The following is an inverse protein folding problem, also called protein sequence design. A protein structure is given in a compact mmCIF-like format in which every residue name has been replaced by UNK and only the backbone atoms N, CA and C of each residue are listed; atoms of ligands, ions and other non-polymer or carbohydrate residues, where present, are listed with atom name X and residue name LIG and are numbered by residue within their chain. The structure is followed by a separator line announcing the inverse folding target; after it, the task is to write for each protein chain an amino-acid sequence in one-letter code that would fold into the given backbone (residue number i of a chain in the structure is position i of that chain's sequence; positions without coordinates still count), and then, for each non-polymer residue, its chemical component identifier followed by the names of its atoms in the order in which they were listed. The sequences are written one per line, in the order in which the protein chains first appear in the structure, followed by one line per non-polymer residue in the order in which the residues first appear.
data_IF_449623151536
#
_entry.id   IF_449623151536
#
_cell.length_a   1.000
_cell.length_b   1.000
_cell.length_c   1.000
_cell.angle_alpha   90.00
_cell.angle_beta   90.00
_cell.angle_gamma   90.00
#
_symmetry.space_group_name_H-M   'P 1'
#
loop_
_entity.id
_entity.type
_entity.pdbx_description
1 polymer ?
#
# COMPACT_ATOMS: atom_id res chain seq x y z
N UNK A 1 -6.11 -3.19 7.60
CA UNK A 1 -6.56 -1.73 8.48
C UNK A 1 -6.61 -2.20 9.78
N UNK A 2 -6.80 -0.86 10.18
CA UNK A 2 -6.84 -1.19 11.71
C UNK A 2 -8.13 -1.42 12.63
N UNK A 3 -9.17 -1.56 11.99
CA UNK A 3 -10.78 -1.58 12.41
C UNK A 3 -11.54 -1.89 10.82
N UNK A 4 -12.71 -2.82 11.40
CA UNK A 4 -12.86 -3.07 10.35
C UNK A 4 -14.24 -1.61 9.38
N UNK A 5 -14.58 -0.84 10.39
CA UNK A 5 -15.25 0.19 9.81
C UNK A 5 -14.22 1.43 10.19
N UNK A 6 -14.59 2.89 9.46
CA UNK A 6 -13.50 4.17 9.88
C UNK A 6 -13.62 4.58 11.14
N UNK A 7 -15.22 4.74 11.81
CA UNK A 7 -15.43 4.66 12.64
C UNK A 7 -14.76 4.32 13.91
N UNK A 8 -14.58 3.10 13.90
CA UNK A 8 -13.86 1.99 15.09
C UNK A 8 -12.57 2.59 14.84
N UNK A 9 -11.91 2.99 14.16
CA UNK A 9 -10.41 2.91 13.80
C UNK A 9 -10.34 4.42 13.96
N UNK A 10 -11.03 5.26 14.01
CA UNK A 10 -11.14 6.60 14.91
C UNK A 10 -10.97 6.83 16.43
N UNK A 11 -11.82 5.79 16.86
CA UNK A 11 -11.87 5.32 18.48
C UNK A 11 -10.83 5.17 19.12
N UNK A 12 -10.50 4.34 18.04
CA UNK A 12 -8.88 3.32 18.81
C UNK A 12 -7.74 4.72 18.64
N UNK A 13 -7.75 5.23 17.92
CA UNK A 13 -6.78 6.23 17.26
C UNK A 13 -6.84 7.00 18.58
N UNK A 14 -8.31 7.96 18.90
CA UNK A 14 -8.10 9.04 19.39
C UNK A 14 -7.93 8.68 21.03
N UNK A 15 -8.68 7.02 21.03
CA UNK A 15 -8.13 6.66 22.88
C UNK A 15 -6.79 6.31 22.83
N UNK A 16 -5.79 6.09 22.24
CA UNK A 16 -4.41 5.92 22.28
C UNK A 16 -3.33 7.24 22.51
N UNK A 17 -4.05 7.99 21.60
CA UNK A 17 -4.00 9.64 21.58
C UNK A 17 -3.66 10.16 22.55
N UNK A 18 -4.79 9.76 23.40
CA UNK A 18 -5.72 10.02 25.44
C UNK A 18 -4.76 9.84 26.30
N UNK A 19 -4.60 8.38 25.41
CA UNK A 19 -3.61 7.80 26.62
C UNK A 19 -2.21 8.02 26.66
N UNK A 20 -1.75 8.76 25.87
CA UNK A 20 -0.13 9.00 25.54
C UNK A 20 0.07 8.16 25.15
N UNK A 21 -0.03 7.06 24.15
CA UNK A 21 0.28 5.14 24.16
C UNK A 21 1.27 5.43 22.72
N UNK A 22 1.80 4.78 22.64
CA UNK A 22 2.12 4.86 20.87
C UNK A 22 2.06 3.30 20.64
N UNK A 23 1.87 3.63 19.01
CA UNK A 23 1.07 2.79 18.50
C UNK A 23 1.46 2.27 17.20
N UNK A 24 1.45 1.51 16.23
CA UNK A 24 1.53 0.90 15.02
C UNK A 24 0.54 -0.38 14.52
N UNK A 25 0.46 0.23 13.27
CA UNK A 25 -0.22 -0.96 12.20
C UNK A 25 0.42 -1.83 11.34
N UNK A 26 0.49 -2.75 11.10
CA UNK A 26 1.38 -3.76 10.48
C UNK A 26 1.25 -3.30 9.21
N UNK A 27 1.33 -2.23 8.77
CA UNK A 27 2.14 -2.08 7.53
C UNK A 27 3.32 -2.42 6.63
N UNK A 28 3.85 -3.62 7.03
CA UNK A 28 5.09 -3.99 6.79
C UNK A 28 6.25 -3.71 5.55
N UNK A 29 5.35 -3.58 4.17
CA UNK A 29 5.85 -3.18 2.94
C UNK A 29 6.35 -1.85 3.07
N UNK A 30 6.09 -1.12 3.99
CA UNK A 30 6.64 0.28 3.70
C UNK A 30 7.52 0.28 4.40
N UNK A 31 8.31 -0.62 5.20
CA UNK A 31 9.07 -0.82 5.87
C UNK A 31 10.54 -1.22 4.75
N UNK A 32 10.56 -2.15 3.59
CA UNK A 32 11.26 -1.86 2.55
C UNK A 32 12.38 -0.31 2.26
N UNK A 33 13.44 -1.00 2.26
CA UNK A 33 14.60 0.23 2.19
C UNK A 33 14.62 0.81 0.46
N UNK A 34 14.22 0.43 -0.34
CA UNK A 34 13.40 0.78 -1.93
C UNK A 34 12.73 1.36 -2.14
N UNK A 35 11.23 1.56 -1.15
CA UNK A 35 10.63 2.73 -0.84
C UNK A 35 10.58 3.35 0.40
N UNK A 36 11.43 3.52 1.08
CA UNK A 36 11.97 4.43 1.46
C UNK A 36 13.01 5.62 0.86
N UNK A 37 13.79 4.69 -0.02
CA UNK A 37 14.99 5.37 -1.52
C UNK A 37 14.07 5.97 -2.24
N UNK A 38 12.66 5.47 -2.32
CA UNK A 38 12.05 5.96 -3.62
C UNK A 38 10.94 7.43 -2.45
N UNK A 39 10.34 7.95 -1.47
CA UNK A 39 10.20 8.94 -0.80
C UNK A 39 11.85 9.68 -1.04
N UNK A 40 12.79 9.72 -0.26
CA UNK A 40 13.58 10.09 -0.47
C UNK A 40 14.12 11.14 -1.76
N UNK A 41 13.79 10.00 -2.53
CA UNK A 41 14.32 10.90 -3.96
C UNK A 41 13.19 11.81 -4.65
N UNK A 42 11.91 11.25 -4.44
CA UNK A 42 10.71 12.31 -4.44
C UNK A 42 10.66 13.16 -3.59
N UNK A 43 11.23 13.48 -2.39
CA UNK A 43 11.40 14.66 -1.64
C UNK A 43 12.51 15.41 -1.65
N UNK A 44 13.50 14.67 -2.46
CA UNK A 44 14.75 15.67 -2.79
C UNK A 44 14.60 16.13 -4.03
N UNK A 45 13.32 16.07 -5.38
CA UNK A 45 13.03 16.43 -5.73
C UNK A 45 13.32 15.63 -7.54
N UNK A 46 14.25 14.57 -7.04
CA UNK A 46 15.19 14.28 -8.42
C UNK A 46 14.15 13.84 -9.48
N UNK A 47 13.09 13.70 -9.05
CA UNK A 47 11.76 13.72 -10.48
C UNK A 47 11.13 14.59 -10.99
N UNK A 48 11.63 15.81 -10.60
CA UNK A 48 11.26 17.10 -10.36
C UNK A 48 9.46 17.26 -10.29
N UNK A 49 8.41 17.77 -10.69
CA UNK A 49 6.99 18.02 -10.70
C UNK A 49 6.66 16.57 -10.95
N UNK A 50 5.95 16.40 -9.89
CA UNK A 50 5.04 15.14 -10.13
C UNK A 50 4.36 15.12 -11.29
N UNK A 51 3.57 14.04 -12.02
CA UNK A 51 2.60 14.21 -12.55
C UNK A 51 2.17 13.18 -12.67
N UNK A 52 1.83 11.93 -11.86
CA UNK A 52 0.71 10.77 -11.82
C UNK A 52 1.65 10.13 -11.12
N UNK A 53 0.81 9.37 -10.68
CA UNK A 53 1.50 7.66 -9.60
C UNK A 53 0.52 6.55 -10.19
N UNK A 54 0.63 5.35 -10.06
CA UNK A 54 0.09 4.45 -10.37
C UNK A 54 0.62 3.41 -9.42
N UNK A 55 -0.05 2.60 -8.72
CA UNK A 55 0.21 1.51 -7.81
C UNK A 55 -1.11 0.19 -8.58
N UNK A 56 -0.11 -1.25 -7.63
CA UNK A 56 -1.19 -2.00 -7.89
C UNK A 56 -1.14 -3.01 -6.58
N UNK A 57 -1.84 -3.66 -6.48
CA UNK A 57 -1.84 -4.87 -5.66
C UNK A 57 -2.76 -5.87 -6.05
N UNK A 58 -1.99 -7.28 -6.69
CA UNK A 58 -2.74 -8.07 -7.21
C UNK A 58 -1.89 -9.49 -7.45
N UNK A 59 -2.94 -10.50 -6.90
CA UNK A 59 -2.74 -11.63 -6.57
C UNK A 59 -3.64 -12.58 -6.60
N UNK A 60 -3.64 -14.05 -6.55
CA UNK A 60 -4.39 -15.15 -7.16
C UNK A 60 -4.63 -16.11 -5.74
N UNK A 61 -4.61 -16.01 -5.07
CA UNK A 61 -5.06 -16.76 -3.89
C UNK A 61 -6.15 -16.35 -3.34
N UNK A 62 -7.51 -15.76 -4.03
CA UNK A 62 -8.31 -16.01 -4.18
C UNK A 62 -9.45 -16.39 -5.55
N UNK A 63 -8.68 -17.01 -6.32
CA UNK A 63 -8.82 -17.12 -7.77
C UNK A 63 -9.60 -18.11 -7.80
N UNK A 64 -9.49 -19.06 -6.81
CA UNK A 64 -10.27 -20.18 -6.80
C UNK A 64 -11.23 -20.43 -6.46
N UNK A 65 -13.07 -20.77 -7.51
CA UNK A 65 -14.05 -20.87 -6.98
C UNK A 65 -14.50 -21.32 -6.13
N UNK A 66 -13.72 -22.99 -5.75
CA UNK A 66 -13.92 -23.65 -5.13
C UNK A 66 -13.32 -23.66 -3.31
N UNK A 67 -12.53 -22.30 -3.28
CA UNK A 67 -12.15 -21.94 -2.34
C UNK A 67 -12.97 -21.47 -1.22
N UNK A 68 -12.93 -21.78 0.38
CA UNK A 68 -13.59 -21.48 1.36
C UNK A 68 -13.69 -20.05 1.78
N UNK A 69 -15.46 -19.94 1.61
CA UNK A 69 -15.61 -18.50 2.79
C UNK A 69 -14.91 -18.57 3.96
N UNK A 70 -14.38 -17.56 4.51
CA UNK A 70 -13.34 -17.20 5.21
C UNK A 70 -14.02 -15.83 5.60
N UNK A 71 -13.06 -15.05 6.53
CA UNK A 71 -13.17 -13.52 7.54
C UNK A 71 -12.75 -12.99 6.16
N UNK A 72 -12.13 -13.02 5.44
CA UNK A 72 -11.70 -11.82 4.23
C UNK A 72 -13.02 -11.42 3.74
N UNK A 73 -14.10 -12.23 3.37
CA UNK A 73 -15.23 -12.34 2.89
C UNK A 73 -16.22 -11.71 3.54
N UNK A 74 -16.00 -11.65 4.79
CA UNK A 74 -17.12 -10.81 5.59
C UNK A 74 -17.68 -9.54 5.13
N UNK A 75 -18.61 -8.92 5.24
CA UNK A 75 -18.94 -7.87 4.84
C UNK A 75 -18.28 -6.61 5.26
N UNK A 76 -17.88 -6.59 6.70
CA UNK A 76 -17.49 -5.62 7.44
C UNK A 76 -15.88 -5.56 7.67
N UNK A 77 -15.44 -5.19 6.37
CA UNK A 77 -13.80 -5.20 6.53
C UNK A 77 -13.07 -5.88 5.56
N UNK A 78 -14.13 -6.91 4.94
CA UNK A 78 -13.66 -7.48 4.06
C UNK A 78 -13.21 -7.18 2.44
N UNK A 79 -12.95 -8.02 1.76
CA UNK A 79 -13.00 -7.34 -0.12
C UNK A 79 -11.60 -7.19 -0.37
N UNK A 80 -11.12 -7.79 -1.64
CA UNK A 80 -9.75 -7.43 -2.27
C UNK A 80 -9.39 -5.63 -2.04
N UNK A 81 -9.66 -4.73 -1.95
CA UNK A 81 -9.54 -3.45 -1.36
C UNK A 81 -9.27 -3.12 -0.15
N UNK A 82 -9.97 -3.73 1.21
CA UNK A 82 -9.28 -3.61 2.58
C UNK A 82 -8.44 -4.81 2.61
N UNK A 83 -8.62 -5.85 2.19
CA UNK A 83 -7.41 -6.90 2.73
C UNK A 83 -5.92 -6.48 1.78
N UNK A 84 -5.64 -6.20 0.57
CA UNK A 84 -4.90 -5.97 0.08
C UNK A 84 -4.54 -4.59 -0.96
N UNK A 85 -5.74 -3.76 -0.97
CA UNK A 85 -6.26 -2.24 -1.37
C UNK A 85 -5.06 -1.29 -0.67
N UNK A 86 -5.69 -1.80 0.81
CA UNK A 86 -5.41 -0.76 2.11
C UNK A 86 -3.83 -0.78 1.82
N UNK A 87 -2.88 -2.07 1.27
CA UNK A 87 -1.58 -1.40 1.46
C UNK A 87 -1.06 -0.71 0.24
N UNK A 88 -1.65 -0.87 -1.20
CA UNK A 88 -1.83 0.28 -1.78
C UNK A 88 -2.14 1.49 -1.84
N UNK A 89 -2.96 1.79 -1.08
CA UNK A 89 -2.91 2.98 -0.64
C UNK A 89 -2.22 3.80 0.32
N UNK A 90 -1.83 2.86 1.23
CA UNK A 90 -0.82 3.27 2.16
C UNK A 90 0.78 3.35 1.89
N UNK A 91 1.00 3.05 0.77
CA UNK A 91 2.23 3.14 -0.34
C UNK A 91 2.19 4.55 -1.03
N UNK A 92 1.28 4.85 -1.39
CA UNK A 92 0.34 5.82 -2.24
C UNK A 92 0.43 7.18 -1.39
N UNK A 93 -0.08 7.27 -0.01
CA UNK A 93 0.30 8.22 0.71
C UNK A 93 1.42 8.50 1.25
N UNK A 94 2.17 7.28 1.43
CA UNK A 94 3.61 7.38 2.15
C UNK A 94 4.66 8.37 1.11
N UNK A 95 4.46 7.87 -0.03
CA UNK A 95 5.25 8.84 -1.63
C UNK A 95 4.99 10.07 -1.22
N UNK A 96 3.88 10.26 -1.56
CA UNK A 96 3.29 11.41 -2.63
C UNK A 96 2.17 12.49 -1.55
N UNK A 97 2.15 11.84 -0.26
CA UNK A 97 1.38 12.88 0.74
C UNK A 97 -0.19 12.28 0.90
N UNK A 98 -1.27 13.17 1.05
CA UNK A 98 -2.60 12.51 1.64
C UNK A 98 -3.16 12.57 0.43
N UNK A 99 -4.55 12.11 0.14
CA UNK A 99 -5.17 11.35 -0.96
C UNK A 99 -6.94 12.38 -0.66
N UNK A 100 -6.68 13.25 -1.31
CA UNK A 100 -8.14 14.35 -1.02
C UNK A 100 -9.25 13.69 -1.71
N UNK A 101 -9.17 13.11 -2.44
CA UNK A 101 -10.40 12.86 -3.36
C UNK A 101 -10.01 11.33 -4.24
N UNK A 102 -11.68 10.40 -4.47
CA UNK A 102 -11.51 9.19 -4.86
C UNK A 102 -12.26 9.16 -5.56
N UNK A 103 -12.50 8.03 -6.76
CA UNK A 103 -13.49 7.19 -7.34
C UNK A 103 -13.18 6.27 -8.01
N UNK A 104 -14.06 4.94 -7.45
CA UNK A 104 -14.10 3.56 -7.45
C UNK A 104 -14.82 3.00 -7.83
N UNK A 105 -14.50 1.80 -8.95
CA UNK A 105 -15.27 0.93 -9.10
C UNK A 105 -15.06 -0.56 -8.87
N UNK A 106 -15.87 -1.84 -8.62
CA UNK A 106 -15.57 -2.62 -7.81
C UNK A 106 -16.18 -3.96 -8.31
N UNK A 107 -15.78 -5.18 -8.54
CA UNK A 107 -16.74 -6.09 -8.93
C UNK A 107 -16.35 -7.21 -7.58
N UNK A 108 -17.41 -8.10 -8.01
CA UNK A 108 -17.79 -9.35 -7.15
C UNK A 108 -17.38 -10.42 -8.52
N UNK A 109 -16.50 -11.78 -8.26
CA UNK A 109 -16.04 -12.28 -9.92
C UNK A 109 -16.42 -13.36 -8.73
N UNK A 110 -16.69 -14.14 -7.60
CA UNK A 110 -17.13 -15.42 -7.29
C UNK A 110 -18.05 -15.21 -6.21
N UNK A 111 -19.31 -15.03 -6.65
CA UNK A 111 -20.63 -14.50 -5.69
C UNK A 111 -21.06 -15.64 -4.86
N UNK A 112 -20.40 -16.61 -5.08
CA UNK A 112 -20.83 -17.60 -3.98
C UNK A 112 -19.34 -18.24 -3.36
N UNK A 113 -19.32 -18.98 -1.89
CA UNK A 113 -18.06 -19.65 -1.48
C UNK A 113 -18.82 -20.60 -0.32
N UNK A 114 -18.18 -21.64 -0.24
CA UNK A 114 -18.82 -22.62 1.05
C UNK A 114 -17.99 -22.56 2.30
N UNK A 115 -18.71 -21.92 3.25
CA UNK A 115 -18.09 -22.26 4.46
C UNK A 115 -17.44 -23.78 5.31
N UNK A 116 -16.89 -23.39 6.17
CA UNK A 116 -16.80 -24.81 7.23
C UNK A 116 -17.79 -25.79 7.19
N UNK A 117 -18.81 -25.42 7.47
CA UNK A 117 -19.74 -26.31 7.47
C UNK A 117 -20.40 -27.04 6.33
N UNK A 118 -19.99 -26.58 5.00
CA UNK A 118 -20.22 -27.06 3.52
C UNK A 118 -21.38 -26.15 3.19
N UNK A 119 -21.95 -24.93 4.27
CA UNK A 119 -23.07 -24.04 3.32
C UNK A 119 -22.47 -23.22 2.48
N UNK A 120 -23.49 -23.01 1.49
CA UNK A 120 -22.94 -21.50 0.30
C UNK A 120 -23.41 -20.17 1.17
N UNK A 121 -22.70 -19.48 1.16
CA UNK A 121 -23.00 -18.18 1.28
C UNK A 121 -22.48 -17.16 0.02
N UNK A 122 -23.37 -16.01 0.42
CA UNK A 122 -23.16 -15.09 -1.05
C UNK A 122 -22.14 -13.99 -0.64
N UNK A 123 -21.31 -13.77 -1.67
CA UNK A 123 -20.15 -12.60 -1.21
C UNK A 123 -20.87 -11.69 -1.57
N UNK A 124 -20.46 -10.42 -0.86
CA UNK A 124 -20.75 -9.10 -1.03
C UNK A 124 -19.61 -8.16 -0.86
N UNK A 125 -18.82 -8.49 -0.80
CA UNK A 125 -17.22 -8.10 -1.14
C UNK A 125 -16.29 -7.80 -2.17
N UNK A 126 -16.17 -6.92 -2.48
CA UNK A 126 -15.24 -6.55 -4.12
C UNK A 126 -14.48 -8.47 -4.04
N UNK A 127 -13.78 -8.47 -5.01
CA UNK A 127 -12.96 -9.14 -5.79
C UNK A 127 -11.80 -8.44 -6.50
N UNK A 128 -12.46 -7.27 -7.23
CA UNK A 128 -11.35 -6.27 -7.94
C UNK A 128 -11.72 -5.10 -7.57
N UNK A 129 -11.12 -3.97 -7.34
CA UNK A 129 -11.70 -2.54 -7.17
C UNK A 129 -10.18 -1.70 -8.10
N UNK A 130 -11.23 -1.38 -8.99
CA UNK A 130 -10.32 -0.13 -9.75
C UNK A 130 -10.58 1.46 -8.87
N UNK A 131 -9.54 2.11 -8.20
CA UNK A 131 -9.77 3.38 -8.24
C UNK A 131 -9.24 5.01 -8.73
N UNK A 132 -9.32 5.62 -9.20
CA UNK A 132 -8.88 6.89 -9.39
C UNK A 132 -8.50 8.04 -7.89
N UNK A 133 -7.21 8.23 -7.96
CA UNK A 133 -6.94 9.48 -6.51
C UNK A 133 -6.64 10.55 -7.17
N UNK A 134 -6.63 11.85 -6.06
CA UNK A 134 -6.26 13.02 -6.35
C UNK A 134 -5.84 13.27 -5.00
N UNK A 135 -4.79 13.79 -5.55
CA UNK A 135 -3.70 14.05 -3.62
C UNK A 135 -4.01 15.58 -3.50
N UNK A 136 -3.77 15.80 -2.61
CA UNK A 136 -3.76 17.31 -1.68
C UNK A 136 -2.78 18.07 -2.65
N UNK A 137 -1.69 17.81 -3.26
CA UNK A 137 -0.60 18.54 -3.98
C UNK A 137 -1.98 18.55 -5.08
N UNK A 138 -2.62 18.16 -5.76
CA UNK A 138 -3.26 18.14 -7.26
C UNK A 138 -2.62 17.16 -7.94
N UNK A 139 -1.52 15.99 -7.78
CA UNK A 139 -1.38 14.80 -8.48
C UNK A 139 -2.51 14.03 -8.52
N UNK A 140 -2.59 13.82 -9.31
CA UNK A 140 -3.26 12.25 -10.06
C UNK A 140 -2.84 11.44 -9.94
N UNK A 141 -3.99 9.75 -9.63
CA UNK A 141 -3.11 8.40 -9.66
C UNK A 141 -4.46 7.65 -10.03
N UNK A 142 -4.20 6.41 -10.00
CA UNK A 142 -5.24 5.00 -9.93
C UNK A 142 -4.40 4.32 -9.09
N UNK A 143 -5.22 3.06 -8.46
CA UNK A 143 -4.78 1.58 -8.30
C UNK A 143 -5.47 1.09 -8.64
N UNK A 144 -5.24 -0.37 -8.49
CA UNK A 144 -5.70 -1.54 -8.70
C UNK A 144 -5.57 -2.35 -7.26
N UNK A 145 -6.86 -3.36 -6.77
CA UNK A 145 -6.34 -4.33 -5.85
C UNK A 145 -7.31 -5.39 -6.08
N UNK A 146 -6.42 -6.51 -6.73
CA UNK A 146 -7.16 -7.68 -6.99
C UNK A 146 -6.98 -8.68 -6.60
N UNK A 147 -7.89 -9.94 -5.97
CA UNK A 147 -7.13 -11.06 -5.51
C UNK A 147 -7.39 -12.18 -6.17
N UNK A 148 -8.46 -12.20 -7.40
CA UNK A 148 -8.06 -13.13 -8.25
C UNK A 148 -7.43 -13.17 -9.39
N UNK A 149 -6.21 -11.93 -9.30
CA UNK A 149 -5.42 -11.74 -10.50
C UNK A 149 -4.55 -13.38 -10.55
N UNK A 150 -5.47 -14.04 -11.81
CA UNK A 150 -4.49 -15.35 -11.76
C UNK A 150 -3.34 -15.35 -12.36
N UNK A 151 -2.26 -16.15 -11.91
CA UNK A 151 -0.81 -16.08 -12.56
C UNK A 151 -0.06 -14.91 -11.22
N UNK A 152 -0.53 -13.80 -10.38
CA UNK A 152 0.16 -13.28 -9.55
C UNK A 152 0.57 -13.42 -8.57
N UNK A 153 1.63 -13.86 -7.81
CA UNK A 153 1.90 -14.41 -6.78
C UNK A 153 1.91 -13.24 -5.61
N UNK A 154 2.82 -11.94 -5.96
CA UNK A 154 2.98 -10.88 -4.65
C UNK A 154 2.80 -9.72 -5.83
N UNK A 155 2.08 -9.39 -6.37
CA UNK A 155 2.44 -7.68 -7.63
C UNK A 155 1.84 -6.80 -6.68
N UNK A 156 2.82 -6.60 -5.80
CA UNK A 156 2.66 -4.68 -4.72
C UNK A 156 3.61 -3.97 -5.73
N UNK A 157 3.18 -3.10 -6.53
CA UNK A 157 4.20 -2.24 -7.64
C UNK A 157 3.50 -0.84 -7.39
N UNK A 158 4.57 -0.05 -7.83
CA UNK A 158 4.00 1.24 -7.94
C UNK A 158 4.75 1.81 -8.94
N UNK A 159 4.50 3.12 -9.84
CA UNK A 159 5.25 4.05 -10.38
C UNK A 159 4.95 5.09 -10.12
N UNK A 160 5.73 6.09 -10.53
CA UNK A 160 5.73 7.28 -9.88
C UNK A 160 6.16 8.14 -10.99
N UNK A 161 5.90 9.27 -12.39
CA UNK A 161 6.22 9.81 -13.04
C UNK A 161 5.97 11.31 -12.84
N UNK A 162 7.74 11.73 -13.10
CA UNK A 162 7.98 13.45 -12.90
C UNK A 162 8.41 14.05 -13.90
N UNK A 163 9.04 15.22 -14.09
CA UNK A 163 9.18 16.21 -15.34
C UNK A 163 10.37 15.81 -15.57
N UNK A 164 11.38 15.70 -14.40
CA UNK A 164 12.77 14.98 -14.95
C UNK A 164 13.66 13.32 -14.52
N UNK A 165 11.85 12.79 -13.88
CA UNK A 165 12.43 11.32 -14.00
C UNK A 165 11.36 10.37 -14.02
N UNK A 166 11.56 8.71 -13.36
CA UNK A 166 10.17 8.24 -13.12
C UNK A 166 11.04 6.99 -12.03
N UNK A 167 10.10 6.38 -11.35
CA UNK A 167 10.29 5.40 -10.69
C UNK A 167 9.43 4.43 -11.14
N UNK A 168 10.06 3.10 -10.59
CA UNK A 168 9.43 2.25 -10.65
C UNK A 168 9.91 1.00 -9.97
N UNK A 169 8.82 0.38 -8.90
CA UNK A 169 9.31 -1.02 -7.97
C UNK A 169 8.44 -1.86 -8.15
N UNK A 170 8.45 -3.06 -7.78
CA UNK A 170 7.98 -4.34 -7.58
C UNK A 170 8.49 -5.17 -6.69
N UNK A 171 7.08 -5.42 -5.45
CA UNK A 171 7.59 -6.17 -4.52
C UNK A 171 7.92 -7.35 -4.91
N UNK A 172 7.87 -8.37 -6.09
CA UNK A 172 7.72 -9.42 -6.92
C UNK A 172 9.70 -9.30 -6.79
N UNK A 173 10.28 -8.26 -6.53
CA UNK A 173 11.71 -7.96 -7.12
C UNK A 173 11.97 -6.62 -5.89
N UNK A 174 11.92 -7.22 -5.26
CA UNK A 174 11.59 -6.05 -4.24
C UNK A 174 13.15 -5.61 -3.04
N UNK A 175 13.92 -6.15 -3.70
CA UNK A 175 15.58 -5.40 -3.37
C UNK A 175 15.87 -4.76 -4.69
N UNK A 176 15.27 -4.73 -5.40
CA UNK A 176 15.38 -3.03 -6.07
C UNK A 176 14.26 -2.35 -6.73
N UNK A 177 15.07 -1.05 -7.02
CA UNK A 177 14.42 0.15 -7.49
C UNK A 177 14.54 0.71 -8.67
N UNK A 178 13.75 1.10 -9.70
CA UNK A 178 14.19 1.55 -11.10
C UNK A 178 13.61 3.04 -11.02
N UNK A 179 15.00 3.49 -11.96
CA UNK A 179 15.18 4.84 -11.53
C UNK A 179 15.12 5.21 -13.40
N UNK A 180 14.88 6.03 -13.68
CA UNK A 180 14.67 6.50 -15.20
C UNK A 180 15.02 8.23 -14.97
N UNK A 181 16.10 9.18 -16.02
CA UNK A 181 16.78 10.05 -15.63
C UNK A 181 16.47 10.64 -16.85
N UNK A 182 15.70 11.95 -16.76
CA UNK A 182 15.32 12.43 -18.21
C UNK A 182 16.60 13.65 -18.40
N UNK A 183 17.86 13.44 -17.22
CA UNK A 183 18.47 14.35 -18.28
C UNK A 183 19.98 13.75 -18.48
N UNK A 184 19.84 12.43 -18.95
CA UNK A 184 20.92 11.37 -19.10
C UNK A 184 20.96 11.63 -20.53
N UNK A 185 21.94 11.50 -21.28
CA UNK A 185 21.97 11.55 -22.85
C UNK A 185 21.40 11.23 -23.66
N UNK A 186 20.82 11.92 -24.35
CA UNK A 186 19.83 11.24 -25.66
C UNK A 186 21.03 9.55 -25.85
N UNK A 187 19.52 8.58 -25.95
CA UNK A 187 20.63 7.38 -26.63
C UNK A 187 21.06 6.56 -24.99
N UNK A 188 21.03 7.14 -24.41
CA UNK A 188 21.59 6.28 -23.09
C UNK A 188 20.54 6.24 -21.97
N UNK A 189 19.04 6.74 -22.07
CA UNK A 189 18.40 6.54 -21.49
C UNK A 189 17.85 5.44 -20.76
N UNK A 190 17.05 5.16 -20.01
CA UNK A 190 16.62 3.72 -19.88
C UNK A 190 16.13 4.32 -18.32
N UNK A 191 15.30 3.13 -17.50
CA UNK A 191 15.41 2.57 -16.23
C UNK A 191 16.80 2.33 -16.21
N UNK A 192 17.17 2.61 -14.75
CA UNK A 192 18.76 1.72 -14.26
C UNK A 192 18.12 0.79 -13.03
N UNK A 193 18.61 -0.21 -13.02
CA UNK A 193 18.05 -0.76 -11.42
C UNK A 193 19.50 -0.06 -10.41
N UNK A 194 18.42 0.18 -9.20
CA UNK A 194 19.13 0.13 -8.14
C UNK A 194 19.16 -0.85 -6.76
N UNK A 195 20.52 -1.74 -6.99
CA UNK A 195 19.90 -2.75 -5.74
C UNK A 195 20.30 -2.32 -4.48
N UNK A 196 19.24 -2.91 -3.86
CA UNK A 196 19.24 -2.88 -2.42
C UNK A 196 20.43 -3.05 -1.72
N UNK A 197 21.00 -2.56 -0.61
CA UNK A 197 22.21 -2.83 -0.10
C UNK A 197 22.75 -2.13 1.43
N UNK A 198 23.40 -2.11 1.98
CA UNK A 198 24.24 -1.80 3.22
C UNK A 198 24.22 -0.35 3.26
N UNK A 199 24.02 0.30 2.29
CA UNK A 199 23.51 1.96 1.59
C UNK A 199 22.44 2.52 2.10
N UNK A 200 21.62 1.29 1.83
CA UNK A 200 19.91 2.18 2.14
C UNK A 200 19.48 1.83 3.57
N UNK A 201 19.48 2.14 4.47
CA UNK A 201 18.81 1.95 5.50
C UNK A 201 17.47 1.61 5.70
N UNK A 202 16.81 0.36 6.86
CA UNK A 202 17.81 -0.01 7.65
C UNK A 202 18.45 -1.25 6.80
N UNK A 203 18.72 -1.32 6.08
CA UNK A 203 19.40 -3.00 4.82
C UNK A 203 20.55 -3.33 5.94
N UNK A 204 21.56 -2.32 5.91
CA UNK A 204 22.65 -2.75 6.99
C UNK A 204 22.90 -3.55 8.15
N UNK A 205 21.50 -3.30 8.84
CA UNK A 205 20.98 -3.26 10.31
C UNK A 205 20.83 -5.20 10.18
N UNK A 206 20.49 -5.46 8.82
CA UNK A 206 19.78 -6.97 8.73
C UNK A 206 20.54 -7.56 7.89
N UNK A 207 21.34 -6.97 6.62
CA UNK A 207 21.98 -7.55 5.42
C UNK A 207 23.31 -6.52 6.02
N UNK A 208 24.47 -7.72 6.18
CA UNK A 208 26.39 -6.96 6.11
C UNK A 208 26.50 -6.69 5.23
N UNK A 209 26.27 -7.07 3.87
CA UNK A 209 26.64 -7.14 2.31
C UNK A 209 25.69 -6.83 1.15
N UNK A 210 25.77 -6.27 0.27
CA UNK A 210 25.64 -6.26 -0.96
C UNK A 210 25.19 -7.70 -1.63
N UNK A 211 24.32 -7.85 -2.53
CA UNK A 211 23.69 -9.05 -2.73
C UNK A 211 23.10 -10.16 -1.94
N UNK A 212 23.21 -10.52 -0.65
CA UNK A 212 22.95 -10.86 0.50
C UNK A 212 21.36 -11.60 0.22
N UNK A 213 20.65 -10.02 0.10
CA UNK A 213 18.87 -9.47 0.14
C UNK A 213 18.70 -9.99 0.99
N UNK A 214 17.62 -9.02 1.53
CA UNK A 214 16.58 -9.33 2.62
C UNK A 214 15.49 -9.84 1.92
N UNK A 215 14.71 -10.62 3.03
CA UNK A 215 13.48 -11.35 2.72
C UNK A 215 12.29 -10.58 3.09
N UNK A 216 10.95 -11.54 2.56
CA UNK A 216 9.62 -10.73 3.44
C UNK A 216 9.87 -10.91 4.87
N UNK A 217 9.92 -11.93 5.47
CA UNK A 217 9.80 -11.61 7.15
C UNK A 217 10.89 -10.97 7.45
N UNK A 218 11.93 -10.49 7.12
CA UNK A 218 12.65 -9.46 7.44
C UNK A 218 12.01 -7.98 7.62
N UNK A 219 11.41 -7.22 6.35
CA UNK A 219 10.51 -6.04 6.63
C UNK A 219 9.54 -6.47 8.07
N UNK A 220 8.91 -7.29 8.75
CA UNK A 220 8.25 -7.39 10.02
C UNK A 220 9.62 -6.87 10.85
N UNK A 221 10.33 -7.94 10.63
CA UNK A 221 11.70 -7.73 11.73
C UNK A 221 12.32 -5.96 11.45
N UNK A 222 12.37 -5.38 10.48
CA UNK A 222 12.65 -3.87 10.77
C UNK A 222 11.35 -3.35 11.15
N UNK A 223 10.13 -3.41 10.93
CA UNK A 223 8.64 -2.78 11.09
C UNK A 223 8.98 -2.77 12.91
N UNK A 224 8.97 -4.30 13.56
CA UNK A 224 8.96 -4.32 15.29
C UNK A 224 10.00 -3.63 15.60
N UNK A 225 11.17 -3.76 14.79
CA UNK A 225 12.96 -3.11 15.64
C UNK A 225 12.31 -1.76 15.40
N UNK A 226 12.31 -0.71 14.12
CA UNK A 226 11.58 0.83 14.26
C UNK A 226 10.34 1.25 15.43
N UNK A 227 9.35 0.26 15.46
CA UNK A 227 8.47 0.61 16.74
C UNK A 227 9.38 0.20 18.19
N UNK A 228 10.08 -0.76 18.12
CA UNK A 228 10.84 -0.68 19.89
C UNK A 228 11.80 0.85 19.64
N UNK A 229 12.19 0.99 18.95
CA UNK A 229 13.32 2.33 18.43
C UNK A 229 11.88 3.59 18.82
N UNK A 230 11.01 3.76 18.52
CA UNK A 230 10.09 5.00 18.73
C UNK A 230 9.85 4.57 20.05
N UNK A 231 9.39 3.43 21.18
CA UNK A 231 9.24 3.31 22.43
C UNK A 231 10.42 3.54 23.00
N UNK A 232 11.49 3.26 22.45
CA UNK A 232 12.21 4.01 23.19
C UNK A 232 12.67 5.40 23.27
N UNK A 233 12.05 6.47 22.25
CA UNK A 233 12.06 7.72 21.89
C UNK A 233 13.22 7.89 21.12
N UNK A 234 14.13 7.02 20.18
CA UNK A 234 14.90 6.98 19.41
C UNK A 234 14.53 7.63 18.30
N UNK A 235 13.14 7.34 17.76
CA UNK A 235 12.30 7.45 16.15
C UNK A 235 10.59 8.12 16.60
N UNK A 236 10.51 8.43 14.85
CA UNK A 236 9.35 8.77 14.92
C UNK A 236 8.32 7.29 14.98
N UNK A 237 6.83 6.98 15.41
CA UNK A 237 6.28 6.03 15.06
C UNK A 237 6.00 5.59 13.62
N UNK A 238 6.44 4.46 13.32
CA UNK A 238 6.55 4.57 11.65
C UNK A 238 4.52 4.78 11.05
N UNK A 239 4.12 4.37 11.73
CA UNK A 239 2.73 3.77 11.06
C UNK A 239 1.72 3.88 12.14
N UNK A 240 1.14 4.79 12.79
CA UNK A 240 0.51 4.73 13.97
C UNK A 240 -1.16 4.44 13.57
N UNK A 241 -2.03 4.61 14.58
CA UNK A 241 -3.21 3.95 14.48
C UNK A 241 -3.82 5.13 13.53
N UNK A 242 -3.47 6.87 13.62
CA UNK A 242 -4.44 7.70 13.12
C UNK A 242 -4.04 7.14 11.74
N UNK A 243 -2.67 7.29 11.19
CA UNK A 243 -1.97 6.92 9.68
C UNK A 243 -3.43 5.36 9.26
N UNK A 244 -3.40 4.36 10.52
CA UNK A 244 -4.04 3.41 10.12
C UNK A 244 -5.75 3.62 9.64
N UNK A 245 -6.42 4.52 10.75
CA UNK A 245 -7.37 4.90 10.38
C UNK A 245 -7.60 6.20 8.67
N UNK A 246 -6.66 6.77 8.52
CA UNK A 246 -6.78 7.56 7.25
C UNK A 246 -7.01 6.43 6.06
N UNK A 247 -6.37 5.15 5.86
CA UNK A 247 -6.19 4.11 5.52
C UNK A 247 -7.48 3.66 5.14
N UNK A 248 -8.33 3.26 6.67
CA UNK A 248 -9.65 2.43 6.67
C UNK A 248 -10.64 3.62 5.68
N UNK A 249 -10.48 4.91 6.19
CA UNK A 249 -11.52 6.05 5.65
C UNK A 249 -11.14 5.98 4.30
N UNK A 250 -9.88 6.08 3.53
CA UNK A 250 -9.76 5.77 1.78
C UNK A 250 -10.87 4.44 1.39
N UNK A 251 -10.58 3.00 1.75
CA UNK A 251 -11.08 2.05 1.72
C UNK A 251 -12.45 2.08 1.89
N UNK A 252 -13.51 3.10 3.09
CA UNK A 252 -14.68 3.47 3.04
C UNK A 252 -15.16 4.18 1.86
N UNK A 253 -14.28 5.32 1.84
CA UNK A 253 -14.65 6.11 0.46
C UNK A 253 -14.51 5.19 -1.17
N UNK A 254 -13.22 4.74 -0.80
CA UNK A 254 -13.64 4.02 -2.73
C UNK A 254 -14.85 3.24 -2.37
N UNK A 255 -15.37 2.69 -1.43
CA UNK A 255 -16.35 1.93 -1.80
C UNK A 255 -17.66 2.32 -1.74
N UNK A 256 -17.87 3.96 -1.09
CA UNK A 256 -19.20 4.65 -1.19
C UNK A 256 -19.09 5.30 -3.24
N UNK A 257 -17.59 5.26 -3.12
CA UNK A 257 -17.88 6.47 -4.72
C UNK A 257 -17.87 4.67 -5.76
N UNK A 258 -17.67 3.57 -5.49
CA UNK A 258 -18.03 3.23 -6.44
C UNK A 258 -19.32 2.20 -6.54
N UNK A 259 -19.95 3.02 -4.99
CA UNK A 259 -21.55 2.47 -5.07
C UNK A 259 -22.51 3.59 -5.78
N UNK A 260 -22.18 4.91 -5.61
CA UNK A 260 -22.50 6.25 -6.20
C UNK A 260 -22.27 6.68 -7.63
N UNK A 261 -20.94 5.81 -8.20
CA UNK A 261 -20.60 6.57 -9.37
C UNK A 261 -19.88 7.45 -9.27
N UNK A 262 -19.14 8.32 -8.50
CA UNK A 262 -18.93 9.98 -8.11
C UNK A 262 -17.92 9.50 -7.18
N UNK A 263 -17.64 10.99 -7.12
CA UNK A 263 -16.13 11.35 -6.70
C UNK A 263 -16.23 11.55 -5.18
N UNK A 264 -15.48 10.92 -4.03
CA UNK A 264 -15.85 10.77 -2.86
C UNK A 264 -15.11 11.87 -2.40
N UNK A 265 -14.86 12.75 -1.43
CA UNK A 265 -14.01 13.79 -0.66
C UNK A 265 -13.35 12.61 0.73
N UNK A 266 -12.18 13.37 1.13
CA UNK A 266 -11.56 12.15 1.84
C UNK A 266 -10.96 13.01 2.76
N UNK A 267 -11.07 14.05 2.75
CA UNK A 267 -10.68 15.23 4.11
C UNK A 267 -11.24 14.41 5.17
N UNK A 268 -10.99 15.47 6.29
CA UNK A 268 -11.16 15.24 7.59
C UNK A 268 -12.33 15.67 7.87
#
# INVERSE_FOLDING_TARGET
PLAPVACDALERAEAAEAAGVKTQVGFNYLMNPMLRLAREMILAGELGEIYSYRGVHAEDYMSDPAGPYTFRHEPAGGGALADIGSHALATAEFLLGPIAQVMGNSHILIPERRDASGQRRTIEVDDVTHAFLRFDSGITGSIEANWCATGRSMQHDFEVYGSKGALHFSQERFNELHFYNANDKPGQRGFRRIEAGPTHPPYGQFCVAPGHQIGFNDLKAIEIAGYAEALAGQAAEPFNFRAGWRVQRLVEAIQQAAAHQQWIDTAP
#
